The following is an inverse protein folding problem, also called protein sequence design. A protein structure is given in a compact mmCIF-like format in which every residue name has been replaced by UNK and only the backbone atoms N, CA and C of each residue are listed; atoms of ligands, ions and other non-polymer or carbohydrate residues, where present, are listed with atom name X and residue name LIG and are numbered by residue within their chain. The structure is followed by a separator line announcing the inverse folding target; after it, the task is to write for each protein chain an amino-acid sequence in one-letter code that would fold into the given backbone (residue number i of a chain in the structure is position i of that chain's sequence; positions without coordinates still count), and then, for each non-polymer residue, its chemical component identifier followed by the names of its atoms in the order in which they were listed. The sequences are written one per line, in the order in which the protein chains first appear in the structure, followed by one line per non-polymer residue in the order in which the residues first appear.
data_IF_888481056078
#
_entry.id   IF_888481056078
#
_cell.length_a   1.000
_cell.length_b   1.000
_cell.length_c   1.000
_cell.angle_alpha   90.00
_cell.angle_beta   90.00
_cell.angle_gamma   90.00
#
_symmetry.space_group_name_H-M   'P 1'
#
loop_
_entity.id
_entity.type
_entity.pdbx_description
1 polymer ?
#
# COMPACT_ATOMS: atom_id res chain seq x y z
N UNK A 1 -3.68 -18.68 9.04
CA UNK A 1 -5.14 -18.79 8.92
C UNK A 1 -5.76 -18.77 7.53
N UNK A 2 -5.48 -17.70 6.48
CA UNK A 2 -5.83 -17.58 4.90
C UNK A 2 -4.92 -19.28 4.06
N UNK A 3 -3.77 -19.19 4.68
CA UNK A 3 -3.13 -20.63 3.62
C UNK A 3 -3.66 -21.54 4.37
N UNK A 4 -3.48 -21.64 6.27
CA UNK A 4 -4.00 -23.63 6.42
C UNK A 4 -5.69 -23.09 5.71
N UNK A 5 -6.47 -22.60 5.25
CA UNK A 5 -8.23 -22.39 5.13
C UNK A 5 -7.93 -22.54 3.26
N UNK A 6 -6.66 -22.29 2.85
CA UNK A 6 -6.46 -22.36 1.28
C UNK A 6 -7.25 -21.96 0.47
N UNK A 7 -7.96 -19.97 0.95
CA UNK A 7 -8.41 -19.11 0.68
C UNK A 7 -7.32 -18.35 -0.60
N UNK A 8 -8.19 -18.18 -1.78
CA UNK A 8 -7.36 -17.76 -2.87
C UNK A 8 -7.66 -16.37 -3.27
N UNK A 9 -7.02 -15.36 -1.93
CA UNK A 9 -7.17 -14.26 -1.60
C UNK A 9 -6.10 -13.78 -1.59
N UNK A 10 -5.49 -12.32 -1.73
CA UNK A 10 -4.77 -11.58 -1.51
C UNK A 10 -5.05 -10.56 -0.80
N UNK A 11 -3.92 -9.76 0.38
CA UNK A 11 -3.89 -8.58 0.64
C UNK A 11 -3.36 -7.67 0.28
N UNK A 12 -3.99 -6.60 0.16
CA UNK A 12 -3.68 -5.14 0.11
C UNK A 12 -3.70 -4.34 0.77
N UNK A 13 -2.34 -3.69 1.51
CA UNK A 13 -2.56 -2.34 2.28
C UNK A 13 -2.58 -1.23 1.91
N UNK A 14 -3.45 -0.33 2.36
CA UNK A 14 -3.51 1.20 1.61
C UNK A 14 -2.84 2.28 2.59
N UNK A 15 -1.34 2.22 2.34
CA UNK A 15 -0.69 3.62 3.08
C UNK A 15 -1.97 5.02 3.45
N UNK A 16 -1.92 5.70 4.22
CA UNK A 16 -2.43 6.79 4.55
C UNK A 16 -1.15 8.16 5.25
N UNK A 17 -1.07 9.19 5.48
CA UNK A 17 -0.30 9.63 5.82
C UNK A 17 -0.84 10.10 7.24
N UNK A 18 -1.74 10.75 7.47
CA UNK A 18 -2.94 11.12 8.71
C UNK A 18 -4.60 10.84 8.28
N UNK A 19 -5.34 11.01 9.65
CA UNK A 19 -6.60 11.35 9.23
C UNK A 19 -7.51 10.16 9.48
N UNK A 20 -7.50 9.18 10.70
CA UNK A 20 -8.01 10.42 11.87
C UNK A 20 -7.01 10.60 12.55
N UNK A 21 -5.49 9.90 12.37
CA UNK A 21 -4.41 10.03 13.35
C UNK A 21 -3.83 11.21 13.03
N UNK A 22 -2.78 12.13 14.06
CA UNK A 22 -2.47 13.37 13.60
C UNK A 22 -0.93 12.64 12.61
N UNK A 23 -0.22 11.45 12.72
CA UNK A 23 0.43 10.74 11.71
C UNK A 23 0.02 9.19 12.52
N UNK A 24 -0.21 8.65 11.27
CA UNK A 24 -0.71 6.92 10.95
C UNK A 24 0.42 6.18 10.14
N UNK A 25 0.64 4.88 11.67
CA UNK A 25 1.90 4.02 10.73
C UNK A 25 1.24 3.50 9.08
N UNK A 26 2.93 3.27 8.42
CA UNK A 26 2.75 2.64 7.14
C UNK A 26 2.17 4.02 6.28
N UNK A 27 2.71 5.45 6.45
CA UNK A 27 2.40 6.63 5.96
C UNK A 27 1.98 7.16 4.57
N UNK A 28 2.65 6.16 3.84
CA UNK A 28 3.22 6.70 2.37
C UNK A 28 3.37 4.95 1.66
N UNK A 29 3.27 4.83 0.30
CA UNK A 29 3.86 3.70 -0.25
C UNK A 29 4.94 3.20 -0.43
N UNK A 30 6.03 4.05 0.15
CA UNK A 30 7.30 3.43 0.51
C UNK A 30 7.71 2.96 1.91
N UNK A 31 6.80 2.98 2.98
CA UNK A 31 6.65 2.64 4.25
C UNK A 31 5.85 1.72 3.98
N UNK A 32 4.97 1.56 3.51
CA UNK A 32 3.98 0.08 3.32
C UNK A 32 5.13 -0.83 2.44
N UNK A 33 5.58 -0.40 1.69
CA UNK A 33 6.57 -1.61 0.59
C UNK A 33 7.51 -2.14 1.56
N UNK A 34 8.31 -1.30 2.26
CA UNK A 34 9.27 -1.63 2.97
C UNK A 34 8.98 -2.34 4.37
N UNK A 35 7.58 -2.12 4.81
CA UNK A 35 7.32 -3.05 5.81
C UNK A 35 6.86 -4.51 5.36
N UNK A 36 6.12 -4.51 3.85
CA UNK A 36 5.84 -5.90 3.48
C UNK A 36 7.10 -6.92 2.98
N UNK A 37 7.80 -6.20 3.05
CA UNK A 37 9.28 -6.77 2.55
C UNK A 37 9.74 -7.47 3.90
N UNK A 38 9.54 -7.42 5.12
CA UNK A 38 9.43 -8.35 6.87
C UNK A 38 8.48 -8.87 6.83
N UNK A 39 7.41 -9.21 6.01
CA UNK A 39 6.57 -10.28 6.71
C UNK A 39 7.24 -11.50 6.15
N UNK A 40 6.98 -12.34 6.91
CA UNK A 40 6.85 -13.95 6.79
C UNK A 40 6.74 -14.21 5.47
N UNK A 41 5.20 -13.90 5.11
CA UNK A 41 4.80 -14.36 3.77
C UNK A 41 4.43 -12.77 2.79
N UNK A 42 5.69 -12.19 2.11
CA UNK A 42 5.41 -11.10 1.64
C UNK A 42 5.19 -10.90 0.13
N UNK A 43 4.77 -11.87 -0.91
CA UNK A 43 4.45 -12.46 -1.43
C UNK A 43 2.80 -12.69 -1.87
N UNK A 44 2.27 -12.34 -0.93
CA UNK A 44 0.77 -12.73 -0.19
C UNK A 44 0.23 -11.19 -0.19
N UNK A 45 1.10 -10.46 0.14
CA UNK A 45 0.69 -8.82 0.25
C UNK A 45 1.40 -7.74 -0.32
N UNK A 46 0.52 -6.88 -1.14
CA UNK A 46 1.27 -6.13 -1.89
C UNK A 46 0.01 -4.75 -1.52
N UNK A 47 0.10 -3.60 -2.20
CA UNK A 47 -0.74 -2.35 -1.86
C UNK A 47 -1.71 -1.66 -2.73
N UNK A 48 -2.34 -0.91 -1.69
CA UNK A 48 -3.86 -0.51 -2.30
C UNK A 48 -3.83 1.03 -2.33
N UNK A 49 -2.48 1.65 -2.83
CA UNK A 49 -2.57 3.06 -3.09
C UNK A 49 -3.70 4.02 -3.69
N UNK A 50 -3.71 5.17 -2.93
CA UNK A 50 -5.44 6.37 -3.24
C UNK A 50 -4.47 7.32 -3.47
N UNK A 51 -4.78 7.71 -4.45
CA UNK A 51 -4.47 9.13 -5.05
C UNK A 51 -4.48 10.30 -3.94
N UNK A 52 -5.47 10.82 -3.38
CA UNK A 52 -5.41 11.97 -2.64
C UNK A 52 -4.57 11.16 -1.49
N UNK A 53 -4.24 10.21 -0.77
CA UNK A 53 -3.29 9.82 0.18
C UNK A 53 -2.06 10.24 0.30
N UNK A 54 -1.60 9.75 -1.17
CA UNK A 54 0.06 10.71 -1.50
C UNK A 54 0.01 12.16 -1.58
N UNK A 55 -1.00 12.45 -1.83
CA UNK A 55 -1.01 14.45 -2.44
C UNK A 55 -1.22 15.05 -1.38
N UNK A 56 -1.83 14.31 0.05
CA UNK A 56 -1.72 14.49 1.13
C UNK A 56 -0.63 14.75 1.18
N UNK A 57 0.30 13.91 1.50
CA UNK A 57 1.84 14.20 1.57
C UNK A 57 2.66 14.91 0.62
N UNK A 58 2.29 15.32 -0.23
CA UNK A 58 3.31 16.43 -1.13
C UNK A 58 3.91 15.57 -2.30
N UNK A 59 3.71 13.96 -1.87
CA UNK A 59 4.39 13.33 -3.19
C UNK A 59 3.37 13.12 -4.30
N UNK A 60 4.34 12.65 -5.81
CA UNK A 60 4.16 12.36 -6.34
C UNK A 60 3.20 11.30 -6.65
N UNK A 61 1.75 10.67 -6.76
CA UNK A 61 1.22 9.63 -7.01
C UNK A 61 1.34 8.74 -7.98
N UNK A 62 1.94 9.43 -8.94
CA UNK A 62 2.26 8.76 -10.13
C UNK A 62 3.81 8.02 -10.49
N UNK A 63 4.61 8.96 -9.22
CA UNK A 63 5.55 8.21 -9.22
C UNK A 63 6.10 6.74 -8.16
N UNK A 64 5.19 6.97 -7.55
CA UNK A 64 4.80 6.38 -6.24
C UNK A 64 3.98 5.05 -6.76
N UNK A 65 3.05 4.73 -7.93
CA UNK A 65 2.36 3.65 -8.42
C UNK A 65 3.14 3.22 -9.57
N UNK A 66 4.41 4.00 -10.16
CA UNK A 66 4.68 3.46 -10.77
C UNK A 66 6.45 2.26 -10.02
N UNK A 67 6.88 2.78 -8.88
CA UNK A 67 7.53 2.26 -8.17
C UNK A 67 6.27 0.67 -7.57
N UNK A 68 5.56 0.50 -6.90
CA UNK A 68 4.30 -0.23 -6.85
C UNK A 68 4.68 -1.51 -7.79
N UNK A 69 4.37 -0.45 -9.25
CA UNK A 69 4.16 -1.83 -10.17
C UNK A 69 5.64 -2.14 -10.88
N UNK A 70 6.74 -1.60 -10.38
CA UNK A 70 8.16 -2.06 -10.79
C UNK A 70 8.31 -3.21 -9.87
N UNK A 71 7.71 -3.36 -8.38
CA UNK A 71 7.83 -4.39 -7.55
C UNK A 71 7.24 -5.32 -7.52
N UNK A 72 6.25 -4.94 -8.39
CA UNK A 72 5.01 -5.99 -8.44
C UNK A 72 4.22 -6.68 -7.44
N UNK A 73 4.10 -5.03 -6.83
CA UNK A 73 3.03 -4.88 -5.67
C UNK A 73 1.99 -4.22 -5.50
N UNK A 74 1.75 -3.60 -6.66
CA UNK A 74 0.33 -2.79 -7.17
C UNK A 74 -0.97 -3.44 -7.20
N UNK A 75 -1.51 -4.27 -5.99
CA UNK A 75 -2.56 -5.47 -5.86
C UNK A 75 -3.97 -4.69 -6.39
N UNK A 76 -4.24 -3.46 -5.92
CA UNK A 76 -5.51 -2.88 -5.87
C UNK A 76 -5.35 -1.48 -6.10
N UNK A 77 -6.28 -0.44 -6.43
CA UNK A 77 -5.61 1.35 -6.38
C UNK A 77 -6.93 1.69 -6.65
N UNK A 78 -6.76 2.75 -5.63
CA UNK A 78 -8.11 3.37 -5.14
C UNK A 78 -7.99 5.53 -6.08
N UNK A 79 -8.73 5.52 -6.81
CA UNK A 79 -8.73 6.60 -7.38
C UNK A 79 -9.94 7.66 -7.03
N UNK A 80 -9.57 9.07 -6.70
CA UNK A 80 -10.20 9.80 -6.21
C UNK A 80 -9.47 11.19 -6.33
N UNK A 81 -9.41 12.53 -5.83
CA UNK A 81 -8.97 13.97 -6.09
C UNK A 81 -8.50 13.93 -4.20
N UNK A 82 -7.84 15.14 -4.53
CA UNK A 82 -7.14 15.91 -3.08
C UNK A 82 -7.31 17.64 -3.10
#
# INVERSE_FOLDING_TARGET
YVSEKKYDIRFALEPKPNEPRGDTFLPTIGHAMAFINQLESPAMVGLNPEVAHETMAGLSFFQGVAQALWQGKLYHIDLNDQ
#
